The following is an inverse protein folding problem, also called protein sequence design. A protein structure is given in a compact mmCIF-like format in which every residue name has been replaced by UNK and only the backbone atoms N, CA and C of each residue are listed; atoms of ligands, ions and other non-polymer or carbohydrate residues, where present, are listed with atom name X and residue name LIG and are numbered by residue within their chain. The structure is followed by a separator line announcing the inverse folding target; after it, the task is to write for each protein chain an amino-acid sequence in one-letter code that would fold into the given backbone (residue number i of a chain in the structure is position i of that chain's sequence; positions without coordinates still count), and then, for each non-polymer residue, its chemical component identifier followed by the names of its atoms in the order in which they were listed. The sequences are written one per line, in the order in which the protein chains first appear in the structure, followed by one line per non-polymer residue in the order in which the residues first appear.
data_IF_692618054096
#
_entry.id   IF_692618054096
#
_cell.length_a   1.000
_cell.length_b   1.000
_cell.length_c   1.000
_cell.angle_alpha   90.00
_cell.angle_beta   90.00
_cell.angle_gamma   90.00
#
_symmetry.space_group_name_H-M   'P 1'
#
loop_
_entity.id
_entity.type
_entity.pdbx_description
1 polymer ?
#
# COMPACT_ATOMS: atom_id res chain seq x y z
N UNK A 1 20.00 29.84 -4.86
CA UNK A 1 20.08 28.72 -5.61
C UNK A 1 19.50 27.73 -5.29
N UNK A 2 18.76 27.16 -6.89
CA UNK A 2 18.46 26.35 -6.40
C UNK A 2 19.31 24.96 -6.41
N UNK A 3 19.21 23.87 -5.36
CA UNK A 3 19.77 22.60 -5.09
C UNK A 3 19.04 21.80 -6.21
N UNK A 4 18.82 21.56 -7.57
CA UNK A 4 18.83 20.30 -8.09
C UNK A 4 18.99 19.18 -7.42
N UNK A 5 18.22 18.15 -7.34
CA UNK A 5 17.87 16.63 -6.73
C UNK A 5 18.42 16.01 -7.68
N UNK A 6 19.46 15.63 -8.30
CA UNK A 6 19.64 14.47 -9.27
C UNK A 6 19.33 13.02 -8.65
N UNK A 7 19.04 13.13 -7.19
CA UNK A 7 18.72 11.32 -6.85
C UNK A 7 16.96 11.04 -7.31
N UNK A 8 16.14 12.07 -7.45
CA UNK A 8 14.90 12.11 -7.71
C UNK A 8 14.47 11.46 -9.34
N UNK A 9 15.91 12.47 -10.60
CA UNK A 9 15.76 11.69 -11.75
C UNK A 9 15.97 9.66 -11.67
N UNK A 10 16.92 9.33 -10.45
CA UNK A 10 17.10 7.83 -10.55
C UNK A 10 16.47 6.99 -9.86
N UNK A 11 15.44 7.62 -9.18
CA UNK A 11 14.42 6.81 -8.85
C UNK A 11 13.36 6.48 -10.13
N UNK A 12 13.08 7.76 -10.71
CA UNK A 12 12.32 7.42 -12.12
C UNK A 12 12.15 6.74 -13.19
N UNK A 13 13.84 6.56 -13.38
CA UNK A 13 15.00 6.06 -14.65
C UNK A 13 14.37 3.47 -13.90
N UNK A 14 14.10 3.87 -12.91
CA UNK A 14 14.22 2.49 -12.29
C UNK A 14 13.04 1.96 -13.06
N UNK A 15 11.86 1.99 -13.18
CA UNK A 15 11.05 1.68 -13.76
C UNK A 15 11.44 0.99 -15.17
N UNK A 16 11.78 1.75 -15.80
CA UNK A 16 12.55 1.82 -17.45
C UNK A 16 13.77 0.73 -17.60
N UNK A 17 14.04 0.62 -16.62
CA UNK A 17 15.66 -0.05 -17.18
C UNK A 17 15.13 -1.60 -16.38
N UNK A 18 14.23 -2.04 -16.06
CA UNK A 18 13.69 -3.30 -15.92
C UNK A 18 12.90 -4.04 -17.10
N UNK A 19 12.41 -3.23 -17.84
CA UNK A 19 12.11 -3.72 -18.93
C UNK A 19 12.08 -4.36 -20.17
N UNK A 20 13.05 -5.63 -19.71
CA UNK A 20 13.00 -7.20 -20.37
C UNK A 20 12.02 -7.13 -21.53
N UNK A 21 12.41 -7.51 -22.68
CA UNK A 21 11.34 -7.47 -23.87
C UNK A 21 11.22 -8.74 -23.81
N UNK A 22 9.88 -9.52 -22.94
CA UNK A 22 9.34 -10.34 -23.79
C UNK A 22 8.11 -10.39 -24.68
N UNK A 23 8.12 -11.30 -25.33
CA UNK A 23 6.71 -11.01 -27.06
C UNK A 23 5.94 -10.59 -26.15
N UNK A 24 4.93 -9.86 -26.43
CA UNK A 24 3.61 -9.39 -25.73
C UNK A 24 2.52 -9.38 -26.80
N UNK A 25 1.95 -10.53 -26.47
CA UNK A 25 0.29 -10.30 -26.75
C UNK A 25 -0.85 -8.94 -26.90
N UNK A 26 -1.81 -8.73 -27.41
CA UNK A 26 -2.08 -7.52 -26.82
C UNK A 26 -3.16 -7.16 -25.52
N UNK A 27 -3.34 -8.39 -25.13
CA UNK A 27 -3.61 -8.05 -23.98
C UNK A 27 -3.01 -7.95 -22.69
N UNK A 28 -1.93 -8.34 -22.80
CA UNK A 28 -0.84 -8.74 -21.84
C UNK A 28 -0.26 -7.28 -21.58
N UNK A 29 0.10 -6.28 -22.49
CA UNK A 29 0.62 -5.08 -22.52
C UNK A 29 -0.51 -4.26 -21.43
N UNK A 30 -1.82 -4.67 -21.21
CA UNK A 30 -2.69 -3.78 -20.12
C UNK A 30 -2.38 -3.90 -18.96
N UNK A 31 -2.30 -4.95 -18.86
CA UNK A 31 -2.54 -5.82 -17.05
C UNK A 31 -0.88 -4.67 -16.52
N UNK A 32 0.11 -4.94 -17.32
CA UNK A 32 1.57 -4.73 -16.91
C UNK A 32 1.46 -3.25 -16.88
N UNK A 33 0.64 -2.51 -18.23
CA UNK A 33 0.85 -0.89 -18.00
C UNK A 33 -0.44 -0.58 -16.68
N UNK A 34 -1.43 -0.99 -16.28
CA UNK A 34 -2.39 -0.71 -15.32
C UNK A 34 -1.35 -0.42 -13.80
N UNK A 35 -0.48 -1.77 -13.42
CA UNK A 35 0.73 -1.85 -12.63
C UNK A 35 1.77 -0.73 -13.04
N UNK A 36 2.26 -0.34 -13.80
CA UNK A 36 3.43 0.72 -14.29
C UNK A 36 2.52 2.15 -14.04
N UNK A 37 1.87 2.62 -14.88
CA UNK A 37 0.65 3.67 -14.30
C UNK A 37 0.51 3.61 -12.97
N UNK A 38 0.11 2.90 -12.45
CA UNK A 38 -0.42 2.91 -10.91
C UNK A 38 1.14 3.51 -9.91
N UNK A 39 2.23 2.38 -10.38
CA UNK A 39 3.36 2.69 -9.61
C UNK A 39 3.87 4.06 -9.91
N UNK A 40 3.90 5.02 -10.84
CA UNK A 40 4.36 6.48 -12.08
C UNK A 40 3.49 7.03 -11.10
N UNK A 41 2.03 6.94 -10.81
CA UNK A 41 1.17 7.65 -10.24
C UNK A 41 1.50 7.86 -8.73
N UNK A 42 1.74 6.78 -8.03
CA UNK A 42 2.06 6.46 -6.30
C UNK A 42 3.12 7.27 -6.35
N UNK A 43 4.79 7.60 -7.05
CA UNK A 43 5.50 8.50 -6.93
C UNK A 43 5.28 9.69 -7.54
N UNK A 44 4.86 9.93 -8.28
CA UNK A 44 4.12 11.64 -8.29
C UNK A 44 3.69 11.80 -7.39
N UNK A 45 2.64 10.86 -6.59
CA UNK A 45 1.93 11.75 -5.60
C UNK A 45 2.45 11.58 -4.31
N UNK A 46 3.63 10.96 -3.83
CA UNK A 46 4.78 11.15 -3.23
C UNK A 46 5.52 12.33 -3.13
N UNK A 47 6.35 12.53 -4.47
CA UNK A 47 6.74 13.34 -4.89
C UNK A 47 6.41 14.88 -4.82
N UNK A 48 5.00 14.99 -5.59
CA UNK A 48 4.14 16.05 -5.23
C UNK A 48 4.24 16.36 -3.87
N UNK A 49 3.93 15.40 -2.54
CA UNK A 49 3.63 15.77 -1.39
C UNK A 49 4.73 16.45 -0.64
N UNK A 50 6.11 15.81 -1.38
CA UNK A 50 7.24 16.09 -0.44
C UNK A 50 7.85 17.65 -0.83
N UNK A 51 7.62 17.77 -2.37
CA UNK A 51 7.63 18.69 -2.62
C UNK A 51 7.35 20.40 -2.56
N UNK A 52 5.73 20.02 -2.28
CA UNK A 52 4.89 21.10 -2.45
C UNK A 52 3.93 21.02 -1.09
N UNK A 53 4.32 20.28 0.13
CA UNK A 53 4.04 20.56 0.96
C UNK A 53 4.49 21.69 1.87
N UNK A 54 4.04 22.75 2.37
CA UNK A 54 4.44 23.52 3.57
C UNK A 54 5.03 22.71 4.90
N UNK A 55 4.02 21.62 5.57
CA UNK A 55 4.28 21.25 6.55
C UNK A 55 4.18 19.43 6.30
N UNK A 56 5.47 19.04 6.34
CA UNK A 56 5.04 17.43 6.12
C UNK A 56 4.51 16.71 7.50
N UNK A 57 3.14 16.05 7.55
CA UNK A 57 3.18 15.14 8.59
C UNK A 57 4.04 13.63 8.03
N UNK A 58 4.36 13.12 8.75
CA UNK A 58 5.13 12.46 8.80
C UNK A 58 4.54 10.63 8.59
N UNK A 59 3.31 10.35 8.99
CA UNK A 59 2.41 9.24 9.49
C UNK A 59 2.05 9.13 7.47
N UNK A 60 1.84 10.74 7.24
CA UNK A 60 0.99 10.54 5.53
C UNK A 60 2.42 10.62 4.67
N UNK A 61 3.31 11.21 5.20
CA UNK A 61 4.66 10.66 4.03
C UNK A 61 5.11 9.16 4.19
N UNK A 62 4.80 8.39 5.82
CA UNK A 62 5.29 7.17 5.64
C UNK A 62 4.16 6.50 4.76
N UNK A 63 2.72 6.81 5.08
CA UNK A 63 2.17 6.29 3.59
C UNK A 63 1.71 6.27 2.50
N UNK A 64 2.20 7.57 2.01
CA UNK A 64 2.41 7.62 0.80
C UNK A 64 3.91 6.28 -0.20
N UNK A 65 5.01 6.49 0.97
CA UNK A 65 6.18 5.74 1.06
C UNK A 65 5.81 4.20 0.81
N UNK A 66 4.68 3.81 1.62
CA UNK A 66 4.32 2.55 1.57
C UNK A 66 3.90 2.17 0.41
N UNK A 67 2.49 2.94 -0.39
CA UNK A 67 1.76 2.72 -0.91
C UNK A 67 2.57 3.00 -2.29
N UNK A 68 4.00 3.79 -2.28
CA UNK A 68 4.77 3.54 -3.49
C UNK A 68 5.38 2.38 -3.75
N UNK A 69 6.34 1.92 -2.67
CA UNK A 69 6.67 0.35 -2.59
C UNK A 69 5.64 -0.61 -3.05
N UNK A 70 4.24 -0.81 -1.91
CA UNK A 70 3.43 -1.60 -3.27
C UNK A 70 3.69 -1.58 -4.40
N UNK A 71 2.72 -0.53 -4.69
CA UNK A 71 2.59 -0.18 -6.23
C UNK A 71 3.70 -0.75 -7.25
N UNK A 72 5.40 -0.36 -6.70
CA UNK A 72 6.52 -0.95 -7.22
C UNK A 72 6.37 -2.47 -7.13
N UNK A 73 6.55 -2.40 -6.18
CA UNK A 73 6.83 -4.39 -6.00
C UNK A 73 5.68 -4.87 -6.92
N UNK A 74 4.13 -4.69 -7.32
CA UNK A 74 3.70 -5.48 -8.16
C UNK A 74 3.68 -5.20 -9.38
N UNK A 75 4.19 -3.89 -9.87
CA UNK A 75 4.81 -3.72 -10.96
C UNK A 75 6.39 -4.15 -11.39
N UNK A 76 6.78 -4.83 -10.70
CA UNK A 76 8.22 -5.62 -10.60
C UNK A 76 7.83 -7.30 -10.92
N UNK A 77 6.69 -7.54 -10.31
CA UNK A 77 6.25 -8.79 -10.61
C UNK A 77 5.42 -8.58 -11.82
N UNK A 78 4.84 -8.04 -12.22
CA UNK A 78 4.44 -8.50 -13.43
C UNK A 78 4.82 -8.20 -14.50
N UNK A 79 6.35 -7.89 -14.81
CA UNK A 79 7.70 -7.86 -15.55
C UNK A 79 8.46 -8.95 -15.43
N UNK A 80 9.00 -9.79 -14.34
CA UNK A 80 9.54 -10.62 -14.02
C UNK A 80 9.89 -11.59 -14.99
N UNK A 81 11.30 -11.95 -15.23
CA UNK A 81 11.36 -13.06 -16.16
C UNK A 81 11.99 -14.62 -15.52
N UNK A 82 11.89 -14.34 -14.26
CA UNK A 82 12.09 -15.33 -13.60
C UNK A 82 11.46 -15.40 -12.14
N UNK A 83 11.58 -16.95 -11.38
CA UNK A 83 10.66 -17.19 -9.94
C UNK A 83 11.35 -16.54 -9.12
N UNK A 84 12.91 -16.29 -9.33
CA UNK A 84 13.47 -15.56 -7.95
C UNK A 84 13.44 -14.32 -8.34
N UNK A 85 13.35 -13.25 -9.48
CA UNK A 85 12.82 -12.24 -9.49
C UNK A 85 11.18 -11.88 -8.95
N UNK A 86 10.43 -12.97 -9.48
CA UNK A 86 9.07 -12.73 -8.97
C UNK A 86 8.96 -12.89 -7.31
N UNK A 87 9.69 -13.72 -6.59
CA UNK A 87 9.70 -14.13 -5.41
C UNK A 87 10.32 -12.74 -4.32
N UNK A 88 11.23 -11.94 -4.89
CA UNK A 88 11.71 -10.93 -4.45
C UNK A 88 11.00 -9.30 -4.42
N UNK A 89 10.13 -9.26 -5.89
CA UNK A 89 8.97 -8.27 -6.03
C UNK A 89 8.17 -8.54 -5.12
N UNK A 90 7.37 -10.26 -5.04
CA UNK A 90 6.33 -10.29 -4.11
C UNK A 90 6.48 -9.83 -3.06
N UNK A 91 8.18 -10.12 -1.90
CA UNK A 91 8.71 -9.12 -0.91
C UNK A 91 9.21 -8.00 -1.10
N UNK A 92 8.89 -7.16 -2.11
CA UNK A 92 8.78 -5.74 -1.66
C UNK A 92 7.53 -5.46 -2.05
N UNK A 93 6.48 -6.16 -2.76
CA UNK A 93 5.17 -5.20 -2.38
C UNK A 93 4.55 -5.53 -1.14
N UNK A 94 5.05 -7.02 -0.13
CA UNK A 94 5.08 -7.16 1.22
C UNK A 94 4.97 -6.33 2.19
N UNK A 95 6.21 -5.54 2.02
CA UNK A 95 6.98 -4.65 2.59
C UNK A 95 6.10 -3.88 2.42
N UNK A 96 5.16 -3.27 1.67
CA UNK A 96 4.83 -1.95 1.76
C UNK A 96 3.42 -2.53 2.33
N UNK A 97 2.75 -3.59 1.91
CA UNK A 97 1.48 -3.95 2.12
C UNK A 97 1.18 -4.13 3.63
N UNK A 98 2.02 -4.69 4.32
CA UNK A 98 1.91 -4.98 5.53
C UNK A 98 2.53 -3.70 6.46
N UNK A 99 3.03 -2.30 6.31
CA UNK A 99 3.28 -1.29 6.98
C UNK A 99 2.00 -0.20 6.79
N UNK A 100 1.40 -0.44 5.48
CA UNK A 100 0.25 0.32 4.92
C UNK A 100 -0.48 0.41 6.01
N UNK A 101 -1.34 -0.81 6.67
CA UNK A 101 -2.42 -0.27 7.29
C UNK A 101 -1.75 -0.16 8.43
N UNK A 102 -0.69 -0.06 9.54
CA UNK A 102 -0.05 0.70 10.16
C UNK A 102 0.11 2.28 10.10
N UNK A 103 0.89 2.56 9.16
CA UNK A 103 0.80 4.10 8.36
C UNK A 103 -0.27 4.61 8.57
N UNK A 104 -1.86 4.01 7.71
CA UNK A 104 -2.97 4.33 7.58
C UNK A 104 -3.72 4.58 9.27
N UNK A 105 -3.64 3.64 9.87
CA UNK A 105 -4.24 3.91 11.07
C UNK A 105 -3.60 4.91 11.91
N UNK A 106 -2.24 5.21 12.03
CA UNK A 106 -1.46 6.07 12.42
C UNK A 106 -1.81 7.37 12.05
N UNK A 107 -1.93 8.19 10.31
CA UNK A 107 -2.54 9.23 9.80
C UNK A 107 -3.71 9.16 10.39
N UNK A 108 -4.79 8.31 10.17
CA UNK A 108 -6.18 8.40 10.56
C UNK A 108 -6.27 9.25 12.55
N UNK A 109 -5.44 8.38 13.10
CA UNK A 109 -5.08 9.22 14.58
C UNK A 109 -4.84 10.41 14.68
N UNK A 110 -3.84 10.94 13.63
CA UNK A 110 -3.01 11.99 13.63
C UNK A 110 -4.47 13.33 12.84
N UNK A 111 -5.21 12.95 11.92
CA UNK A 111 -5.92 13.75 12.16
C UNK A 111 -7.26 13.76 12.79
N UNK A 112 -7.50 12.78 13.36
CA UNK A 112 -8.50 12.56 14.72
C UNK A 112 -8.18 13.22 15.81
N UNK A 113 -6.96 13.85 15.65
CA UNK A 113 -6.21 14.26 16.83
C UNK A 113 -6.38 13.62 18.19
N UNK A 114 -6.35 12.04 18.21
CA UNK A 114 -6.07 10.60 19.00
C UNK A 114 -4.57 10.64 19.57
N UNK A 115 -4.50 11.73 21.14
CA UNK A 115 -3.14 10.77 21.65
C UNK A 115 -3.02 9.40 21.52
N UNK A 116 -1.84 9.24 21.27
CA UNK A 116 -1.77 7.67 21.47
C UNK A 116 -0.83 7.49 22.62
N UNK A 117 -0.21 6.19 23.32
CA UNK A 117 0.74 6.14 24.16
C UNK A 117 1.77 5.63 23.53
N UNK A 118 2.62 6.18 24.41
CA UNK A 118 4.02 5.60 23.52
C UNK A 118 4.38 4.13 23.17
N UNK A 119 4.06 3.47 24.17
CA UNK A 119 4.24 2.13 23.35
C UNK A 119 3.63 1.21 22.42
N UNK A 120 2.63 1.93 22.02
CA UNK A 120 1.89 1.47 20.70
C UNK A 120 2.32 1.46 19.85
N UNK A 121 3.48 2.10 19.47
CA UNK A 121 4.29 2.09 17.57
C UNK A 121 5.12 0.99 18.25
N UNK A 122 6.06 1.01 18.56
CA UNK A 122 7.02 -0.21 19.20
C UNK A 122 6.47 -1.70 18.50
N UNK A 123 5.35 -1.81 19.31
CA UNK A 123 4.56 -2.95 19.69
C UNK A 123 3.72 -3.55 18.62
N UNK A 124 3.21 -2.14 17.62
CA UNK A 124 2.51 -1.92 16.46
C UNK A 124 3.70 -2.40 15.46
N UNK A 125 4.78 -1.91 15.70
CA UNK A 125 5.67 -2.31 14.45
C UNK A 125 6.49 -3.33 14.54
N UNK A 126 6.64 -4.14 15.70
CA UNK A 126 7.44 -5.05 16.13
C UNK A 126 6.31 -6.36 15.09
N UNK A 127 4.73 -6.24 15.55
CA UNK A 127 3.88 -7.26 14.88
C UNK A 127 3.47 -6.71 13.60
N UNK A 128 4.04 -6.19 13.00
CA UNK A 128 4.14 -5.65 11.76
C UNK A 128 5.39 -6.70 10.93
N UNK A 129 6.87 -6.18 11.39
CA UNK A 129 7.86 -7.17 11.31
C UNK A 129 7.80 -8.65 11.60
N UNK A 130 7.25 -9.14 12.61
CA UNK A 130 6.61 -10.65 12.30
C UNK A 130 5.84 -11.43 10.82
N UNK A 131 4.38 -10.50 11.03
CA UNK A 131 3.78 -10.55 10.05
C UNK A 131 4.70 -10.73 8.11
N UNK A 132 4.93 -9.70 8.18
CA UNK A 132 6.19 -9.11 7.11
C UNK A 132 7.27 -10.45 6.75
N UNK A 133 8.04 -10.30 8.07
CA UNK A 133 9.05 -12.33 7.79
C UNK A 133 7.70 -13.03 7.84
N UNK A 134 7.15 -13.37 7.79
CA UNK A 134 6.05 -14.56 7.76
C UNK A 134 5.52 -14.75 5.75
N UNK A 135 4.91 -13.14 5.14
CA UNK A 135 4.93 -13.03 4.27
C UNK A 135 5.70 -13.14 3.37
N UNK A 136 7.22 -12.99 3.51
CA UNK A 136 8.05 -12.73 3.12
C UNK A 136 9.08 -14.32 2.88
N UNK A 137 8.73 -15.23 3.63
CA UNK A 137 9.50 -16.27 3.73
C UNK A 137 8.79 -17.20 2.50
N UNK A 138 8.42 -17.14 1.49
CA UNK A 138 8.09 -17.97 0.36
C UNK A 138 9.34 -17.95 -0.42
N UNK A 139 9.93 -19.03 -0.87
CA UNK A 139 11.14 -19.55 -1.32
C UNK A 139 12.28 -19.70 -0.24
N UNK A 140 11.70 -19.56 0.63
CA UNK A 140 12.72 -20.27 1.78
C UNK A 140 12.45 -21.39 3.38
N UNK A 141 10.84 -20.87 3.41
CA UNK A 141 10.37 -21.94 4.27
C UNK A 141 8.98 -21.74 3.75
N UNK A 142 8.05 -22.78 3.88
CA UNK A 142 7.00 -23.78 3.45
C UNK A 142 5.75 -23.11 4.18
N UNK A 143 5.79 -21.89 4.89
CA UNK A 143 5.38 -21.50 6.35
C UNK A 143 4.23 -20.72 5.74
N UNK A 144 4.12 -19.82 5.17
CA UNK A 144 3.06 -19.02 4.39
C UNK A 144 2.53 -19.25 3.29
N UNK A 145 3.44 -20.02 1.98
CA UNK A 145 3.20 -20.67 0.70
C UNK A 145 3.85 -21.79 0.86
N UNK A 146 2.76 -22.90 0.94
CA UNK A 146 3.66 -24.38 -0.06
C UNK A 146 4.54 -24.16 -0.79
N UNK A 147 3.71 -24.32 -1.63
CA UNK A 147 4.28 -23.98 -3.22
C UNK A 147 4.36 -22.58 -3.84
N UNK A 148 5.02 -22.12 -4.64
CA UNK A 148 5.51 -21.15 -5.81
C UNK A 148 5.77 -21.39 -7.32
N UNK A 149 4.88 -20.95 -7.93
CA UNK A 149 5.61 -21.35 -9.20
C UNK A 149 5.06 -19.91 -10.16
N UNK A 150 5.91 -19.77 -11.12
CA UNK A 150 5.64 -18.56 -11.45
C UNK A 150 4.81 -18.86 -13.34
N UNK A 151 3.89 -18.26 -12.66
CA UNK A 151 2.61 -19.02 -14.51
C UNK A 151 2.82 -16.91 -15.39
N UNK A 152 3.07 -16.97 -16.43
CA UNK A 152 2.39 -16.16 -17.70
C UNK A 152 1.23 -16.35 -18.21
N UNK A 153 0.51 -15.28 -17.65
CA UNK A 153 -1.03 -15.58 -18.08
C UNK A 153 -1.40 -13.93 -19.19
N UNK A 154 -1.57 -14.24 -20.00
CA UNK A 154 -1.95 -13.47 -21.07
C UNK A 154 -0.65 -12.06 -21.47
N UNK A 155 0.48 -12.59 -21.12
CA UNK A 155 1.98 -12.00 -21.26
C UNK A 155 2.68 -11.58 -20.03
N UNK A 156 1.47 -10.99 -18.82
CA UNK A 156 2.23 -11.11 -17.65
C UNK A 156 2.49 -11.88 -16.51
N UNK A 157 3.92 -12.11 -15.62
CA UNK A 157 3.89 -12.56 -15.07
C UNK A 157 3.34 -12.62 -13.28
N UNK A 158 2.61 -14.00 -13.42
CA UNK A 158 1.63 -14.06 -12.19
C UNK A 158 2.25 -15.46 -11.06
N UNK A 159 2.45 -14.84 -9.81
CA UNK A 159 2.67 -16.11 -8.83
C UNK A 159 1.56 -16.95 -8.33
N UNK A 160 2.13 -18.40 -9.30
CA UNK A 160 0.52 -18.97 -8.95
C UNK A 160 1.01 -19.93 -7.42
N UNK A 161 0.15 -19.43 -6.24
CA UNK A 161 0.48 -19.74 -4.93
C UNK A 161 -0.49 -20.96 -4.34
N UNK A 162 0.03 -21.90 -3.50
CA UNK A 162 -0.84 -23.40 -2.80
C UNK A 162 0.04 -22.51 -1.37
N UNK A 163 -1.53 -22.05 -1.09
CA UNK A 163 -1.45 -21.31 0.68
C UNK A 163 -0.94 -22.64 2.24
N UNK A 164 -0.19 -21.69 2.98
CA UNK A 164 0.44 -22.63 3.67
C UNK A 164 -0.34 -22.33 4.94
N UNK A 165 0.40 -23.12 6.06
CA UNK A 165 -0.48 -23.21 7.30
C UNK A 165 -0.67 -21.76 7.70
N UNK A 166 0.61 -20.28 7.82
CA UNK A 166 0.11 -19.45 8.08
C UNK A 166 -0.29 -18.31 7.07
N UNK A 167 -0.98 -18.52 5.52
CA UNK A 167 -0.96 -17.81 5.29
C UNK A 167 -2.26 -16.62 5.75
N UNK A 168 -3.33 -17.08 6.35
CA UNK A 168 -4.12 -16.76 7.28
C UNK A 168 -3.83 -15.92 8.03
N UNK A 169 -2.59 -15.50 8.67
CA UNK A 169 -2.13 -14.65 9.42
C UNK A 169 -2.40 -13.49 8.93
N UNK A 170 -2.02 -12.77 8.06
CA UNK A 170 -2.15 -11.48 7.45
C UNK A 170 -3.60 -11.18 6.94
N UNK A 171 -4.34 -12.30 6.84
CA UNK A 171 -5.63 -11.53 6.85
C UNK A 171 -6.31 -11.65 7.98
N UNK A 172 -5.55 -11.64 9.18
CA UNK A 172 -6.16 -11.52 10.10
C UNK A 172 -5.36 -10.26 10.87
N UNK A 173 -4.29 -9.81 10.54
CA UNK A 173 -3.70 -8.61 10.42
C UNK A 173 -4.58 -7.19 10.27
N UNK A 174 -5.05 -7.57 8.59
CA UNK A 174 -5.51 -6.74 8.27
C UNK A 174 -6.78 -5.95 8.83
N UNK A 175 -7.72 -7.64 9.01
CA UNK A 175 -9.30 -7.59 9.65
C UNK A 175 -8.79 -6.55 10.94
N UNK A 176 -7.64 -7.00 12.18
CA UNK A 176 -7.80 -6.00 13.00
C UNK A 176 -7.59 -4.22 12.77
N UNK A 177 -6.59 -4.29 11.61
CA UNK A 177 -6.24 -2.53 11.32
C UNK A 177 -7.13 -2.21 11.03
N UNK A 178 -8.58 -2.73 9.88
CA UNK A 178 -9.43 -2.16 9.37
C UNK A 178 -10.30 -2.02 10.85
N UNK A 179 -10.63 -2.73 11.64
CA UNK A 179 -11.77 -2.43 12.57
C UNK A 179 -11.25 -1.86 13.95
N UNK A 180 -9.88 -1.79 14.13
CA UNK A 180 -9.37 0.01 14.53
C UNK A 180 -9.68 1.08 13.77
N UNK A 181 -9.29 0.94 12.53
CA UNK A 181 -9.29 2.22 11.48
C UNK A 181 -10.53 2.86 12.31
N UNK A 182 -11.95 1.87 12.12
CA UNK A 182 -13.29 2.52 12.03
C UNK A 182 -13.66 2.71 13.63
N UNK A 183 -13.04 1.88 14.23
CA UNK A 183 -13.33 2.18 15.88
C UNK A 183 -12.51 3.61 16.54
N UNK A 184 -11.40 3.73 15.88
CA UNK A 184 -10.81 5.32 16.37
C UNK A 184 -11.58 6.27 15.39
N UNK A 185 -12.52 6.48 14.29
CA UNK A 185 -12.93 7.19 13.23
C UNK A 185 -14.34 7.55 14.19
N UNK A 186 -15.18 6.09 14.87
CA UNK A 186 -15.96 6.34 15.69
C UNK A 186 -16.03 6.92 16.80
N UNK A 187 -15.18 6.54 17.45
CA UNK A 187 -14.84 7.41 18.95
C UNK A 187 -14.36 8.80 18.82
N UNK A 188 -13.52 9.13 17.41
CA UNK A 188 -13.93 10.88 17.38
C UNK A 188 -14.67 11.38 17.17
N UNK A 189 -15.64 10.78 16.52
CA UNK A 189 -17.03 11.13 16.25
C UNK A 189 -17.51 11.52 17.33
N UNK A 190 -17.69 10.54 18.28
CA UNK A 190 -18.36 10.47 19.22
C UNK A 190 -18.29 11.26 20.20
N UNK A 191 -17.32 10.61 20.75
CA UNK A 191 -16.65 11.18 22.28
C UNK A 191 -15.51 12.57 22.19
N UNK A 192 -14.99 12.48 21.53
CA UNK A 192 -13.53 13.20 21.45
C UNK A 192 -14.29 14.67 20.41
N UNK A 193 -15.44 14.84 20.06
CA UNK A 193 -15.75 15.87 18.64
C UNK A 193 -14.83 16.37 18.08
N UNK A 194 -13.25 15.66 17.97
CA UNK A 194 -12.31 15.94 16.98
C UNK A 194 -12.02 16.34 15.53
N UNK A 195 -13.81 15.56 15.07
CA UNK A 195 -13.58 15.26 13.75
C UNK A 195 -14.43 16.20 12.81
N UNK A 196 -15.02 16.83 12.15
CA UNK A 196 -16.04 16.97 11.40
C UNK A 196 -16.93 15.80 10.89
N UNK A 197 -18.24 15.81 10.24
CA UNK A 197 -19.15 15.01 9.88
C UNK A 197 -18.75 14.79 8.88
N UNK A 198 -18.04 15.62 7.54
CA UNK A 198 -17.42 15.35 6.61
C UNK A 198 -16.11 15.05 6.58
N UNK A 199 -14.64 15.19 7.80
CA UNK A 199 -14.00 14.27 7.59
C UNK A 199 -14.02 13.36 8.36
N UNK A 200 -14.48 12.80 9.06
CA UNK A 200 -15.06 11.50 9.42
C UNK A 200 -15.54 10.19 8.38
N UNK A 201 -16.49 10.99 7.66
CA UNK A 201 -17.16 10.02 6.27
C UNK A 201 -16.09 10.03 5.35
N UNK A 202 -15.06 10.67 4.86
CA UNK A 202 -14.28 10.97 4.03
C UNK A 202 -13.20 9.71 4.27
N UNK A 203 -12.86 9.65 6.00
CA UNK A 203 -12.16 8.41 6.38
C UNK A 203 -12.76 7.37 6.37
N UNK A 204 -13.86 7.10 6.79
CA UNK A 204 -14.42 5.95 6.81
C UNK A 204 -14.59 5.59 5.15
N UNK A 205 -15.29 6.23 4.11
CA UNK A 205 -14.91 5.91 3.28
C UNK A 205 -13.71 5.25 2.52
N UNK A 206 -12.64 6.11 2.82
CA UNK A 206 -11.12 5.48 2.66
C UNK A 206 -10.64 3.81 2.97
N UNK A 207 -11.25 3.91 4.36
CA UNK A 207 -11.48 2.84 4.62
C UNK A 207 -12.00 1.47 4.28
N UNK A 208 -13.54 1.60 3.77
CA UNK A 208 -14.46 0.90 3.32
C UNK A 208 -13.67 0.24 1.92
N UNK A 209 -13.61 0.93 1.49
CA UNK A 209 -13.49 0.98 0.11
C UNK A 209 -11.85 -0.10 0.19
N UNK A 210 -11.25 -0.17 0.40
CA UNK A 210 -10.05 -0.98 0.85
C UNK A 210 -10.45 -2.47 1.37
N UNK A 211 -11.46 -2.51 2.63
CA UNK A 211 -12.34 -3.60 3.07
C UNK A 211 -13.26 -4.21 1.90
N UNK A 212 -13.97 -3.14 1.12
CA UNK A 212 -14.47 -3.92 0.01
C UNK A 212 -13.75 -4.58 -1.02
N UNK A 213 -12.82 -3.71 -1.56
CA UNK A 213 -12.05 -4.20 -2.66
C UNK A 213 -10.95 -5.56 -1.58
N UNK A 214 -10.88 -5.70 -0.53
CA UNK A 214 -9.91 -6.70 0.06
C UNK A 214 -11.19 -7.66 0.28
N UNK A 215 -12.36 -7.69 -0.04
CA UNK A 215 -13.16 -8.81 0.34
C UNK A 215 -13.41 -9.65 -0.92
N UNK A 216 -13.53 -8.55 -1.86
CA UNK A 216 -13.88 -9.11 -3.30
C UNK A 216 -12.76 -9.89 -4.02
N UNK A 217 -11.36 -9.66 -3.78
CA UNK A 217 -10.31 -10.20 -3.55
C UNK A 217 -10.37 -11.48 -3.28
N UNK A 218 -10.96 -11.67 -2.21
CA UNK A 218 -10.77 -13.04 -1.16
C UNK A 218 -12.27 -13.72 -1.83
N UNK A 219 -13.36 -13.49 -2.72
CA UNK A 219 -14.15 -14.36 -3.19
C UNK A 219 -14.43 -14.56 -4.44
N UNK A 220 -13.33 -13.53 -4.97
CA UNK A 220 -13.52 -13.93 -6.18
C UNK A 220 -11.61 -13.89 -6.39
N UNK A 221 -11.72 -15.61 -7.91
CA UNK A 221 -10.72 -15.73 -7.85
C UNK A 221 -9.78 -15.21 -9.19
N UNK A 222 -9.57 -13.76 -9.03
CA UNK A 222 -9.16 -12.97 -9.81
C UNK A 222 -7.67 -12.28 -9.45
N UNK A 223 -7.22 -12.78 -11.33
CA UNK A 223 -5.33 -12.74 -11.17
C UNK A 223 -4.56 -11.26 -11.12
N UNK A 224 -5.64 -10.07 -11.09
CA UNK A 224 -5.30 -8.85 -10.57
C UNK A 224 -5.46 -8.50 -9.54
N UNK A 225 -4.17 -7.98 -8.38
CA UNK A 225 -4.36 -7.46 -7.46
C UNK A 225 -5.11 -6.17 -7.13
N UNK A 226 -6.25 -5.53 -7.55
CA UNK A 226 -7.32 -4.78 -7.15
C UNK A 226 -6.37 -3.41 -5.75
N UNK A 227 -5.89 -4.76 -4.78
CA UNK A 227 -6.01 -3.79 -3.68
C UNK A 227 -4.57 -2.82 -4.07
N UNK A 228 -4.06 -2.75 -4.34
CA UNK A 228 -2.51 -1.74 -4.81
C UNK A 228 -3.34 -0.33 -6.10
N UNK A 229 -4.62 -0.95 -6.40
CA UNK A 229 -5.07 0.20 -7.05
C UNK A 229 -6.16 0.96 -5.89
N UNK A 230 -7.10 0.32 -4.94
CA UNK A 230 -7.68 0.60 -4.21
C UNK A 230 -6.81 2.03 -2.70
N UNK A 231 -5.40 1.50 -2.83
CA UNK A 231 -4.57 1.60 -1.37
C UNK A 231 -3.92 3.60 -2.53
N UNK A 232 -4.14 4.05 -3.59
CA UNK A 232 -3.57 5.05 -4.42
C UNK A 232 -5.30 5.62 -4.05
N UNK A 233 -6.16 5.22 -4.04
CA UNK A 233 -7.47 5.71 -4.00
C UNK A 233 -7.39 6.67 -2.44
N UNK A 234 -7.21 5.63 -1.65
CA UNK A 234 -7.35 5.89 -0.09
C UNK A 234 -5.97 6.81 0.32
N UNK A 235 -5.20 7.10 -0.42
CA UNK A 235 -4.14 8.02 -0.67
C UNK A 235 -4.26 9.37 -0.87
N UNK A 236 -5.26 9.20 -1.74
CA UNK A 236 -6.01 10.61 -2.43
C UNK A 236 -6.88 11.23 -1.43
N UNK A 237 -7.58 9.96 -1.06
CA UNK A 237 -8.70 10.73 0.08
C UNK A 237 -8.18 11.29 1.63
N UNK A 238 -7.11 10.54 1.85
CA UNK A 238 -6.31 11.06 3.19
C UNK A 238 -5.66 12.50 2.62
N UNK A 239 -4.84 12.25 1.55
CA UNK A 239 -4.30 13.88 1.12
C UNK A 239 -5.38 14.47 0.88
N UNK A 240 -6.33 14.88 0.60
CA UNK A 240 -7.74 15.89 -0.18
C UNK A 240 -8.20 16.03 1.70
N UNK A 241 -7.86 15.17 2.60
CA UNK A 241 -8.68 15.72 4.35
C UNK A 241 -7.44 16.51 4.71
N UNK A 242 -6.06 16.03 4.60
CA UNK A 242 -5.33 16.77 4.99
C UNK A 242 -5.40 18.20 4.31
N UNK A 243 -5.78 18.57 3.26
CA UNK A 243 -5.53 19.90 2.49
C UNK A 243 -6.47 20.08 2.87
N UNK A 244 -7.98 19.85 3.04
CA UNK A 244 -8.97 20.16 3.75
C UNK A 244 -8.88 21.24 4.72
N UNK A 245 -8.10 20.38 5.76
CA UNK A 245 -7.94 20.47 7.00
C UNK A 245 -7.16 21.65 7.45
N UNK A 246 -5.70 21.40 6.87
CA UNK A 246 -5.08 22.83 6.38
C UNK A 246 -5.87 24.18 5.91
N UNK A 247 -6.77 24.06 5.18
CA UNK A 247 -7.51 25.36 4.29
C UNK A 247 -8.64 26.13 5.67
N UNK A 248 -8.56 25.39 6.19
CA UNK A 248 -9.79 25.90 7.41
C UNK A 248 -9.14 26.55 8.65
N UNK A 249 -7.89 25.68 8.42
CA UNK A 249 -6.81 26.21 9.46
C UNK A 249 -6.58 27.88 9.00
N UNK A 250 -6.30 28.32 8.15
CA UNK A 250 -5.93 29.32 7.33
C UNK A 250 -7.12 30.39 7.42
N UNK A 251 -8.18 30.84 7.91
CA UNK A 251 -9.23 31.15 7.66
C UNK A 251 -9.46 31.42 9.24
#
# INVERSE_FOLDING_TARGET
MKKSAPGIACLLALPFLLSGCGAVGSKSLSLSVIYAVSSLLAVGILVGYACFSKKLKSWLLMLLVCVTVVNTGYFMLSVSGSLEVALWSNRISYLGSVFLPFTMLMSIMDVCKIKRPKWMIPVLLGVGAIVFLIAASPGILDIYYKEVTLRIVDGVCVLQKVYGPLHSIYLYYLVAYFSCMVAVIMYARHKAHSVSISYAVLLLIATLINIAVWLLEQLVDIEFEFLSVSYIISELFLLGVDILARSLQNQ
#
